data_IF_229122007427
#
_entry.id   IF_229122007427
#
_cell.length_a   1.000
_cell.length_b   1.000
_cell.length_c   1.000
_cell.angle_alpha   90.00
_cell.angle_beta   90.00
_cell.angle_gamma   90.00
#
_symmetry.space_group_name_H-M   'P 1'
#
loop_
_entity.id
_entity.type
_entity.pdbx_description
1 polymer ?
#
# COMPACT_ATOMS: atom_id res chain seq x y z
N UNK A 1 -18.80 -2.61 -1.24
CA UNK A 1 -17.69 -3.46 -0.75
C UNK A 1 -17.33 -2.60 0.63
N UNK A 2 -16.82 -3.33 1.90
CA UNK A 2 -16.90 -3.06 3.37
C UNK A 2 -15.92 -1.79 3.25
N UNK A 3 -15.96 -1.05 4.27
CA UNK A 3 -14.70 0.00 4.73
C UNK A 3 -13.56 -1.03 5.03
N UNK A 4 -13.96 -1.69 5.36
CA UNK A 4 -12.12 -2.79 6.00
C UNK A 4 -11.66 -3.33 4.30
N UNK A 5 -12.79 -4.05 3.47
CA UNK A 5 -12.35 -4.61 2.84
C UNK A 5 -11.81 -3.67 1.41
N UNK A 6 -12.21 -2.00 1.77
CA UNK A 6 -11.47 -1.41 0.49
C UNK A 6 -10.25 -0.96 1.22
N UNK A 7 -9.99 -0.38 2.26
CA UNK A 7 -8.60 -0.41 3.15
C UNK A 7 -7.75 -1.80 2.63
N UNK A 8 -8.18 -3.21 2.91
CA UNK A 8 -6.93 -3.81 2.52
C UNK A 8 -6.80 -4.47 1.19
N UNK A 9 -7.87 -4.22 0.37
CA UNK A 9 -7.63 -4.06 -1.45
C UNK A 9 -6.64 -2.99 -1.96
N UNK A 10 -7.07 -1.94 -1.25
CA UNK A 10 -6.09 -0.81 -1.48
C UNK A 10 -4.52 -0.73 -0.93
N UNK A 11 -4.40 -1.53 0.12
CA UNK A 11 -2.80 -1.66 0.90
C UNK A 11 -2.23 -2.86 0.21
N UNK A 12 -3.24 -3.79 -0.39
CA UNK A 12 -2.66 -4.78 -1.32
C UNK A 12 -2.18 -4.11 -2.90
N UNK A 13 -2.88 -3.13 -3.61
CA UNK A 13 -2.79 -2.72 -4.51
C UNK A 13 -1.52 -2.07 -4.44
N UNK A 14 -0.93 -1.12 -3.56
CA UNK A 14 0.44 -0.58 -2.57
C UNK A 14 1.27 -1.35 -3.15
N UNK A 15 1.24 -2.36 -2.60
CA UNK A 15 2.42 -3.82 -2.52
C UNK A 15 2.52 -4.07 -3.98
N UNK A 16 1.86 -4.33 -4.81
CA UNK A 16 1.60 -4.52 -5.68
C UNK A 16 1.95 -3.88 -7.12
N UNK A 17 2.26 -2.49 -6.06
CA UNK A 17 2.37 -1.33 -7.65
C UNK A 17 3.78 -1.57 -7.88
N UNK A 18 4.65 -1.89 -7.43
CA UNK A 18 5.99 -1.98 -7.86
C UNK A 18 6.74 -2.86 -9.13
N UNK A 19 6.16 -4.27 -9.03
CA UNK A 19 6.01 -5.21 -9.82
C UNK A 19 4.95 -4.63 -11.44
N UNK A 20 4.05 -4.33 -10.89
CA UNK A 20 3.36 -3.89 -12.49
C UNK A 20 3.69 -2.81 -12.90
N UNK A 21 4.31 -1.77 -12.06
CA UNK A 21 4.82 -0.36 -12.85
C UNK A 21 5.68 -0.74 -13.97
N UNK A 22 6.29 -1.55 -14.05
CA UNK A 22 6.79 -2.24 -15.67
C UNK A 22 6.18 -3.45 -16.64
N UNK A 23 4.58 -3.90 -15.86
CA UNK A 23 4.23 -4.65 -16.73
C UNK A 23 3.26 -3.91 -17.99
N UNK A 24 2.83 -4.56 -19.05
CA UNK A 24 2.43 -3.26 -19.92
C UNK A 24 0.59 -2.67 -19.04
N UNK A 25 -0.02 -2.12 -20.32
CA UNK A 25 -0.93 -1.33 -19.78
C UNK A 25 -2.08 -1.91 -19.90
N UNK A 26 -2.29 -2.95 -20.69
CA UNK A 26 -3.06 -3.89 -20.37
C UNK A 26 -3.06 -4.78 -19.13
N UNK A 27 -1.95 -5.22 -18.70
CA UNK A 27 -1.82 -5.84 -17.29
C UNK A 27 -2.12 -4.89 -15.69
N UNK A 28 -1.50 -3.32 -15.86
CA UNK A 28 -2.16 -2.95 -15.40
C UNK A 28 -3.10 -2.62 -14.88
N UNK A 29 -4.21 -2.29 -16.06
CA UNK A 29 -5.70 -2.33 -16.48
C UNK A 29 -6.25 -3.36 -15.61
N UNK A 30 -5.98 -4.62 -16.07
CA UNK A 30 -6.86 -6.04 -15.45
C UNK A 30 -6.18 -5.65 -13.88
N UNK A 31 -5.24 -6.37 -13.51
CA UNK A 31 -5.39 -5.69 -12.00
C UNK A 31 -5.96 -4.35 -11.11
N UNK A 32 -5.69 -3.48 -12.01
CA UNK A 32 -6.98 -2.77 -11.57
C UNK A 32 -8.03 -2.67 -11.53
N UNK A 33 -8.77 -3.21 -11.70
CA UNK A 33 -10.03 -3.85 -12.38
C UNK A 33 -10.41 -4.81 -11.51
N UNK A 34 -9.66 -6.19 -11.49
CA UNK A 34 -9.77 -7.02 -10.43
C UNK A 34 -9.53 -6.78 -9.01
N UNK A 35 -8.73 -5.77 -8.44
CA UNK A 35 -8.37 -5.69 -7.29
C UNK A 35 -9.73 -5.14 -6.45
N UNK A 36 -10.21 -3.92 -7.43
CA UNK A 36 -10.79 -2.59 -7.09
C UNK A 36 -12.44 -3.11 -7.81
N UNK A 37 -12.82 -4.11 -8.26
CA UNK A 37 -13.81 -5.00 -9.02
C UNK A 37 -14.66 -3.97 -9.45
N UNK A 38 -13.87 -2.77 -10.04
CA UNK A 38 -14.32 -1.46 -10.98
C UNK A 38 -14.37 -1.79 -12.93
N UNK A 39 -15.39 -0.82 -13.56
CA UNK A 39 -14.70 -0.96 -14.71
C UNK A 39 -13.27 0.05 -14.89
N UNK A 40 -12.26 -0.84 -15.76
CA UNK A 40 -11.16 0.25 -16.61
C UNK A 40 -11.30 -0.21 -17.52
N UNK A 41 -11.87 1.29 -18.62
CA UNK A 41 -11.77 0.69 -19.90
C UNK A 41 -9.67 1.84 -20.00
N UNK A 42 -9.25 1.40 -21.18
CA UNK A 42 -8.16 1.06 -21.18
C UNK A 42 -7.98 2.32 -22.51
N UNK A 43 -7.74 3.59 -22.32
CA UNK A 43 -7.44 4.46 -23.61
C UNK A 43 -6.15 3.99 -24.31
N UNK A 44 -5.79 3.77 -25.40
CA UNK A 44 -4.92 3.93 -25.98
C UNK A 44 -4.13 4.80 -26.12
N UNK A 45 -2.93 4.70 -24.52
CA UNK A 45 -2.33 5.95 -24.47
C UNK A 45 -1.05 5.95 -25.07
N UNK A 46 -0.99 7.62 -25.30
CA UNK A 46 0.60 7.52 -25.88
C UNK A 46 1.30 7.05 -25.25
N UNK A 47 3.00 6.66 -25.60
CA UNK A 47 4.08 6.17 -25.12
C UNK A 47 4.99 7.28 -23.93
N UNK A 48 4.54 8.49 -24.23
CA UNK A 48 4.96 9.37 -22.82
C UNK A 48 3.93 9.35 -21.93
N UNK A 49 2.55 9.10 -21.98
CA UNK A 49 1.57 9.09 -20.76
C UNK A 49 2.18 8.01 -20.03
N UNK A 50 2.42 6.34 -21.02
CA UNK A 50 2.97 5.07 -20.48
C UNK A 50 4.11 5.15 -19.46
N UNK A 51 5.06 5.80 -20.16
CA UNK A 51 6.23 6.49 -19.28
C UNK A 51 6.30 6.93 -18.44
N UNK A 52 5.16 8.04 -18.44
CA UNK A 52 5.21 8.91 -16.75
C UNK A 52 3.94 8.14 -15.85
N UNK A 53 3.65 7.02 -16.36
CA UNK A 53 3.06 6.18 -15.61
C UNK A 53 3.80 5.35 -14.88
N UNK A 54 4.49 5.09 -15.75
CA UNK A 54 5.55 3.61 -14.98
C UNK A 54 6.15 4.14 -13.84
N UNK A 55 6.94 5.65 -14.53
CA UNK A 55 8.00 6.34 -13.49
C UNK A 55 7.13 6.54 -11.67
N UNK A 56 5.62 7.16 -11.89
CA UNK A 56 4.89 7.68 -10.64
C UNK A 56 4.13 6.31 -10.31
N UNK A 57 4.22 4.75 -11.16
CA UNK A 57 3.96 4.02 -10.14
C UNK A 57 5.21 3.18 -9.39
N UNK A 58 6.80 3.52 -10.02
CA UNK A 58 7.85 2.63 -9.48
C UNK A 58 7.84 3.86 -8.41
N UNK A 59 7.88 4.99 -8.05
CA UNK A 59 8.13 6.04 -6.66
C UNK A 59 7.01 5.23 -5.93
N UNK A 60 5.74 5.31 -6.25
CA UNK A 60 4.94 4.99 -5.66
C UNK A 60 5.49 3.41 -4.73
N UNK A 61 5.59 2.65 -5.90
CA UNK A 61 5.67 1.40 -5.47
C UNK A 61 7.04 1.02 -4.37
N UNK A 62 8.04 1.97 -4.83
CA UNK A 62 9.19 2.06 -3.80
C UNK A 62 8.66 2.41 -2.46
N UNK A 63 8.31 3.62 -2.26
CA UNK A 63 7.51 4.16 -1.20
C UNK A 63 6.94 2.75 -0.11
N UNK A 64 5.67 2.02 -1.08
CA UNK A 64 5.35 0.68 -0.31
C UNK A 64 6.18 -0.45 0.19
N UNK A 65 6.86 -0.64 -0.65
CA UNK A 65 8.14 -1.60 -0.53
C UNK A 65 9.09 -1.12 0.61
N UNK A 66 9.27 0.34 0.64
CA UNK A 66 10.16 0.63 1.86
C UNK A 66 9.13 0.56 2.78
N UNK A 67 7.64 1.03 3.09
CA UNK A 67 6.66 1.07 4.58
C UNK A 67 6.73 -0.30 4.58
N UNK A 68 6.88 -1.55 4.02
CA UNK A 68 6.27 -3.34 4.06
C UNK A 68 7.61 -3.28 4.96
N UNK A 69 9.00 -2.95 4.26
CA UNK A 69 10.51 -3.27 4.97
C UNK A 69 10.63 -2.82 6.42
N UNK A 70 9.87 -1.45 6.84
CA UNK A 70 10.19 -0.94 8.21
C UNK A 70 8.88 -1.83 8.92
N UNK A 71 7.51 -1.67 8.59
CA UNK A 71 6.69 -2.90 8.85
C UNK A 71 7.38 -4.25 9.50
N UNK A 72 8.07 -4.64 8.63
CA UNK A 72 8.78 -6.56 8.92
C UNK A 72 9.77 -6.21 10.05
N UNK A 73 10.49 -5.07 9.94
CA UNK A 73 11.74 -4.95 10.96
C UNK A 73 11.01 -4.37 11.72
N UNK A 74 10.13 -3.65 12.34
CA UNK A 74 9.38 -3.06 13.53
C UNK A 74 9.04 -4.57 14.15
N UNK A 75 8.02 -5.68 13.62
CA UNK A 75 7.62 -6.53 13.75
C UNK A 75 8.62 -7.61 14.28
N UNK A 76 10.07 -7.75 13.51
CA UNK A 76 10.79 -8.96 13.85
C UNK A 76 11.52 -8.54 15.21
N UNK A 77 11.53 -6.62 15.15
CA UNK A 77 12.72 -6.77 16.32
C UNK A 77 11.47 -6.80 17.68
N UNK A 78 10.25 -6.60 17.43
CA UNK A 78 9.88 -6.20 18.65
C UNK A 78 9.47 -7.71 18.81
N UNK A 79 8.39 -8.60 18.17
CA UNK A 79 8.65 -10.10 18.47
C UNK A 79 9.80 -10.90 18.89
N UNK A 80 11.15 -10.27 18.36
CA UNK A 80 12.57 -11.26 18.34
C UNK A 80 13.05 -10.79 19.50
N UNK A 81 12.32 -9.46 20.19
CA UNK A 81 13.79 -8.17 20.75
C UNK A 81 14.36 -9.08 21.85
N UNK A 82 14.46 -10.15 22.60
CA UNK A 82 15.06 -11.26 23.65
C UNK A 82 16.65 -11.49 22.55
N UNK A 83 16.42 -11.50 21.17
CA UNK A 83 17.58 -12.27 21.10
C UNK A 83 18.43 -11.25 20.04
N UNK A 84 17.86 -10.01 19.87
CA UNK A 84 18.13 -8.75 19.33
C UNK A 84 18.84 -7.70 19.83
N UNK A 85 18.29 -8.10 21.37
CA UNK A 85 19.04 -6.47 22.41
C UNK A 85 20.42 -6.25 22.57
N UNK A 86 21.03 -7.44 22.68
CA UNK A 86 22.29 -7.65 23.36
C UNK A 86 22.23 -7.95 24.60
N UNK A 87 23.36 -7.13 25.28
CA UNK A 87 23.13 -6.97 27.12
C UNK A 87 22.94 -5.40 27.15
N UNK A 88 22.57 -4.80 26.74
CA UNK A 88 22.17 -3.04 26.96
C UNK A 88 20.51 -3.20 27.93
N UNK A 89 20.43 -3.94 28.48
CA UNK A 89 18.92 -4.33 28.95
C UNK A 89 18.77 -2.93 30.06
N UNK A 90 19.95 -1.91 30.87
CA UNK A 90 19.83 -1.37 31.83
C UNK A 90 19.05 0.19 30.60
N UNK A 91 19.20 0.67 29.68
CA UNK A 91 18.54 1.67 29.13
C UNK A 91 17.33 1.20 28.39
N UNK A 92 17.03 0.42 28.50
CA UNK A 92 15.65 -0.38 27.62
C UNK A 92 14.34 -0.53 28.21
N UNK A 93 13.28 0.56 28.08
CA UNK A 93 12.32 0.60 27.94
C UNK A 93 11.24 -0.47 28.26
N UNK A 94 10.57 -0.72 29.54
CA UNK A 94 10.31 -1.47 30.32
C UNK A 94 10.97 -2.24 31.43
N UNK A 95 11.90 -1.73 31.84
CA UNK A 95 13.11 -1.46 32.79
C UNK A 95 13.97 -2.74 32.71
N UNK A 96 14.93 -2.93 33.76
CA UNK A 96 16.12 -3.17 33.42
C UNK A 96 15.94 -4.92 33.64
N UNK A 97 14.55 -5.31 33.16
CA UNK A 97 14.46 -6.71 32.95
C UNK A 97 13.94 -7.05 31.43
N UNK A 98 14.51 -7.94 31.42
CA UNK A 98 14.57 -8.65 29.68
C UNK A 98 12.90 -8.88 29.63
N UNK A 99 12.11 -9.13 30.53
CA UNK A 99 10.71 -9.24 30.32
C UNK A 99 10.04 -8.39 30.11
N UNK A 100 10.18 -7.41 31.11
CA UNK A 100 9.70 -6.02 30.99
C UNK A 100 9.77 -5.23 29.64
N UNK A 101 11.57 -5.53 28.88
CA UNK A 101 11.66 -4.63 27.91
C UNK A 101 10.98 -5.45 26.79
N UNK A 102 10.78 -7.09 26.73
CA UNK A 102 10.17 -8.03 25.15
C UNK A 102 8.90 -7.60 25.34
N UNK A 103 8.33 -7.27 26.75
CA UNK A 103 6.87 -6.93 26.24
C UNK A 103 6.80 -5.47 25.75
N UNK A 104 7.02 -4.75 26.12
CA UNK A 104 7.14 -3.52 25.65
C UNK A 104 7.42 -3.57 24.11
N UNK A 105 8.73 -3.97 23.44
CA UNK A 105 8.71 -3.76 22.11
C UNK A 105 7.86 -4.84 21.30
N UNK A 106 7.85 -5.98 21.86
CA UNK A 106 7.01 -6.92 21.65
C UNK A 106 5.10 -6.41 20.91
N UNK A 107 4.31 -5.88 22.09
CA UNK A 107 3.54 -4.54 21.83
C UNK A 107 3.52 -3.37 20.88
N UNK A 108 4.53 -3.06 20.88
CA UNK A 108 5.01 -2.18 20.17
C UNK A 108 4.88 -2.78 18.44
N UNK A 109 6.00 -3.69 18.24
CA UNK A 109 6.29 -4.16 16.83
C UNK A 109 4.55 -5.18 16.44
N UNK A 110 4.21 -5.93 17.43
CA UNK A 110 3.67 -6.61 16.68
C UNK A 110 1.96 -5.85 16.89
N UNK A 111 1.89 -5.31 17.97
CA UNK A 111 0.14 -4.66 18.05
C UNK A 111 -0.03 -3.14 17.40
N UNK A 112 1.08 -2.53 16.41
CA UNK A 112 1.30 -1.55 15.94
C UNK A 112 1.26 -2.03 14.53
N UNK A 113 1.73 -3.18 14.16
CA UNK A 113 2.04 -3.82 12.79
C UNK A 113 0.39 -3.68 11.97
N UNK A 114 -0.84 -4.16 12.18
CA UNK A 114 -2.38 -3.71 11.45
C UNK A 114 -2.14 -2.10 11.12
N UNK A 115 -1.89 -1.09 11.65
CA UNK A 115 -1.79 0.22 11.37
C UNK A 115 -0.51 0.63 10.12
N UNK A 116 0.06 -0.21 9.59
CA UNK A 116 0.76 0.01 8.90
C UNK A 116 -0.26 -0.12 7.30
N UNK A 117 -1.12 -1.21 7.56
CA UNK A 117 -1.98 -1.00 5.93
C UNK A 117 -2.90 0.25 5.86
N UNK A 118 -2.64 1.13 6.57
CA UNK A 118 -3.26 2.64 6.32
C UNK A 118 -2.40 3.20 5.31
N UNK A 119 -1.37 3.32 5.89
CA UNK A 119 -0.34 4.27 4.85
C UNK A 119 -0.35 3.75 3.63
N UNK A 120 -0.20 2.40 3.53
CA UNK A 120 -0.69 1.33 2.84
C UNK A 120 -1.43 1.93 1.54
N UNK A 121 -2.70 1.66 2.19
CA UNK A 121 -4.18 2.07 1.59
C UNK A 121 -4.04 3.06 0.92
N UNK A 122 -3.52 4.38 2.06
CA UNK A 122 -3.27 5.91 1.03
C UNK A 122 -2.65 5.72 -0.35
N UNK A 123 -1.57 4.91 0.10
CA UNK A 123 -0.42 5.31 -1.17
C UNK A 123 -1.66 4.18 -2.64
N UNK A 124 -1.57 2.96 -2.28
CA UNK A 124 -2.48 2.41 -3.23
C UNK A 124 -3.81 3.22 -3.80
N UNK A 125 -4.28 3.91 -2.96
CA UNK A 125 -5.61 4.76 -3.53
C UNK A 125 -5.09 5.40 -4.29
N UNK A 126 -3.76 6.69 -4.01
CA UNK A 126 -3.17 7.53 -4.98
C UNK A 126 -2.85 6.83 -6.29
N UNK A 127 -2.44 5.39 -5.91
CA UNK A 127 -1.65 4.93 -7.23
C UNK A 127 -3.25 4.31 -8.40
N UNK A 128 -4.04 4.27 -7.70
CA UNK A 128 -5.38 3.59 -8.43
C UNK A 128 -5.77 5.01 -9.04
N UNK A 129 -5.97 6.25 -8.56
CA UNK A 129 -6.32 7.73 -8.67
C UNK A 129 -5.31 8.30 -10.25
N UNK A 130 -3.72 7.56 -10.17
CA UNK A 130 -3.13 8.31 -11.06
C UNK A 130 -3.19 7.24 -12.17
N UNK A 131 -3.45 5.32 -11.95
CA UNK A 131 -4.03 5.20 -12.98
C UNK A 131 -5.05 5.14 -13.82
N UNK A 132 -6.53 5.84 -13.08
CA UNK A 132 -7.31 5.99 -14.05
C UNK A 132 -7.64 7.32 -14.68
N UNK A 133 -6.55 8.68 -14.17
CA UNK A 133 -6.84 9.98 -14.70
C UNK A 133 -5.30 9.70 -15.75
N UNK A 134 -4.07 9.06 -15.77
CA UNK A 134 -3.53 8.84 -16.78
C UNK A 134 -3.79 7.62 -18.37
N UNK A 135 -4.40 6.91 -17.46
CA UNK A 135 -4.75 5.42 -18.10
C UNK A 135 -6.14 4.98 -18.93
N UNK A 136 -7.08 5.42 -17.84
CA UNK A 136 -8.51 4.90 -18.30
C UNK A 136 -9.21 6.23 -19.57
N UNK A 137 -9.82 5.66 -20.16
CA UNK A 137 -11.05 6.39 -20.83
C UNK A 137 -11.71 7.23 -20.04
N UNK A 138 -12.36 6.82 -19.08
CA UNK A 138 -13.62 7.55 -17.94
C UNK A 138 -12.91 8.38 -17.29
N UNK A 139 -13.03 9.55 -17.78
CA UNK A 139 -12.82 10.44 -17.00
C UNK A 139 -13.30 10.84 -15.50
N UNK A 140 -12.86 11.98 -15.12
CA UNK A 140 -13.47 11.78 -13.32
C UNK A 140 -14.88 11.93 -13.25
N UNK A 141 -15.52 12.72 -14.49
CA UNK A 141 -16.76 13.76 -14.30
C UNK A 141 -17.51 12.50 -14.97
N UNK A 142 -17.56 11.54 -15.37
CA UNK A 142 -18.23 10.33 -15.93
C UNK A 142 -18.96 9.42 -15.05
N UNK A 143 -18.17 9.10 -13.37
CA UNK A 143 -19.06 9.03 -12.66
C UNK A 143 -19.92 9.75 -11.69
N UNK A 144 -19.59 10.81 -11.89
CA UNK A 144 -20.24 11.95 -11.37
C UNK A 144 -22.41 11.93 -12.14
N UNK A 145 -21.80 11.40 -13.46
CA UNK A 145 -22.79 11.25 -14.45
C UNK A 145 -23.18 10.38 -13.94
N UNK A 146 -23.43 9.22 -13.83
CA UNK A 146 -24.33 8.24 -13.31
C UNK A 146 -25.25 8.38 -12.22
N UNK A 147 -24.95 8.99 -11.61
CA UNK A 147 -25.80 9.18 -10.59
C UNK A 147 -27.04 10.20 -10.46
N UNK A 148 -27.12 10.48 -11.60
CA UNK A 148 -28.27 11.29 -12.07
C UNK A 148 -29.34 11.32 -13.08
N UNK A 149 -28.82 10.21 -13.80
CA UNK A 149 -29.75 9.54 -15.07
C UNK A 149 -30.85 8.45 -14.42
N UNK A 150 -31.25 8.47 -13.73
CA UNK A 150 -32.40 7.41 -13.50
C UNK A 150 -33.80 8.00 -12.84
N UNK A 151 -34.37 8.37 -14.24
CA UNK A 151 -35.68 8.73 -14.09
C UNK A 151 -36.75 7.36 -14.19
#
# INVERSE_FOLDING_TARGET
MSKRERILRAAYYAVLSLPIAFASTGVRARVTRRVFRESFELRAPSPWRTAVHSLLAAVIGLLSWFAVLLAVVALVRGAFYPLLAGDDLENSWGGPSLAGAWVVHAALGVGLFPLWLLPLAALGIVQRRISQRILSRTGPWLLFRQFWTKD
#
